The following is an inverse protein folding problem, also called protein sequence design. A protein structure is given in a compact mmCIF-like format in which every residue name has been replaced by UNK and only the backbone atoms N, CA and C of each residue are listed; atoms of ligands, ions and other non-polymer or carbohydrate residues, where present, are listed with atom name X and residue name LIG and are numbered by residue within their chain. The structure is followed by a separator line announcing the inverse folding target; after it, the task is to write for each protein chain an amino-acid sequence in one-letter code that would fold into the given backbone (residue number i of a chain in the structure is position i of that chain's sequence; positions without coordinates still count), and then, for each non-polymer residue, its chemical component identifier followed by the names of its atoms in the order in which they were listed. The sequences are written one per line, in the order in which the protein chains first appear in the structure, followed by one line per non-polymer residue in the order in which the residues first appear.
data_IF_533508154288
#
_entry.id   IF_533508154288
#
_cell.length_a   1.000
_cell.length_b   1.000
_cell.length_c   1.000
_cell.angle_alpha   90.00
_cell.angle_beta   90.00
_cell.angle_gamma   90.00
#
_symmetry.space_group_name_H-M   'P 1'
#
loop_
_entity.id
_entity.type
_entity.pdbx_description
1 polymer ?
#
# COMPACT_ATOMS: atom_id res chain seq x y z
N UNK A 1 -9.50 2.46 -11.97
CA UNK A 1 -9.05 1.53 -11.30
C UNK A 1 -7.97 1.34 -10.22
N UNK A 2 -7.74 1.25 -9.12
CA UNK A 2 -6.96 1.82 -8.36
C UNK A 2 -5.87 0.53 -8.19
N UNK A 3 -4.54 0.50 -8.86
CA UNK A 3 -3.39 -0.75 -8.39
C UNK A 3 -3.00 -0.45 -7.13
N UNK A 4 -2.99 -1.28 -5.75
CA UNK A 4 -2.46 -1.35 -4.91
C UNK A 4 -0.87 -2.99 -4.90
N UNK A 5 0.05 -2.20 -4.33
CA UNK A 5 1.35 -2.70 -4.18
C UNK A 5 1.24 -3.04 -2.78
N UNK A 6 1.00 -3.93 -1.63
CA UNK A 6 1.57 -3.68 -0.20
C UNK A 6 2.35 -4.30 0.40
N UNK A 7 3.51 -3.38 0.38
CA UNK A 7 5.20 -4.61 0.28
C UNK A 7 5.29 -5.14 1.84
N UNK A 8 5.22 -6.00 2.10
CA UNK A 8 5.31 -6.40 3.42
C UNK A 8 6.67 -7.20 3.93
N UNK A 9 7.09 -7.42 4.60
CA UNK A 9 7.60 -8.48 5.58
C UNK A 9 6.77 -9.30 6.81
N UNK A 10 7.57 -10.30 7.15
CA UNK A 10 7.42 -11.06 8.33
C UNK A 10 7.42 -10.12 9.72
N UNK A 11 6.83 -10.40 10.63
CA UNK A 11 6.74 -10.24 12.05
C UNK A 11 6.58 -8.50 11.74
N UNK A 12 6.02 -7.68 11.33
CA UNK A 12 6.20 -6.15 11.31
C UNK A 12 4.86 -5.77 11.83
N UNK A 13 4.91 -5.35 12.55
CA UNK A 13 3.36 -4.71 13.40
C UNK A 13 3.03 -3.57 12.74
N UNK A 14 3.56 -2.57 12.35
CA UNK A 14 3.41 -1.50 11.39
C UNK A 14 2.71 -2.14 10.08
N UNK A 15 3.11 -3.54 9.47
CA UNK A 15 2.44 -3.93 8.38
C UNK A 15 1.16 -4.30 8.47
N UNK A 16 0.68 -4.71 9.91
CA UNK A 16 -0.11 -5.39 9.96
C UNK A 16 -1.30 -4.44 10.96
N UNK A 17 -0.90 -3.28 10.66
CA UNK A 17 -1.29 -2.08 10.96
C UNK A 17 -2.33 -1.22 9.24
N UNK A 18 -1.19 -1.42 8.62
CA UNK A 18 -1.25 -1.26 6.97
C UNK A 18 -2.15 -1.64 6.68
N UNK A 19 -2.07 -3.16 6.38
CA UNK A 19 -3.12 -3.69 6.44
C UNK A 19 -4.60 -4.26 6.74
N UNK A 20 -4.85 -3.79 7.90
CA UNK A 20 -5.88 -3.53 8.36
C UNK A 20 -6.39 -2.63 7.85
N UNK A 21 -6.02 -1.58 8.01
CA UNK A 21 -6.26 0.27 7.52
C UNK A 21 -7.03 -0.45 5.93
N UNK A 22 -5.72 -0.98 4.95
CA UNK A 22 -6.16 -1.20 3.69
C UNK A 22 -7.76 -2.36 3.52
N UNK A 23 -7.95 -3.34 4.36
CA UNK A 23 -8.93 -3.93 4.27
C UNK A 23 -10.39 -3.12 5.03
N UNK A 24 -9.83 -2.26 5.66
CA UNK A 24 -10.79 -1.48 6.04
C UNK A 24 -11.80 -0.50 5.20
N UNK A 25 -10.77 0.00 4.32
CA UNK A 25 -11.46 0.97 3.04
C UNK A 25 -11.67 0.36 2.15
N UNK A 26 -11.18 -1.06 1.60
CA UNK A 26 -11.30 -1.42 0.51
C UNK A 26 -12.99 -1.73 0.16
N UNK A 27 -13.86 -1.88 1.39
CA UNK A 27 -15.70 -1.58 0.48
C UNK A 27 -15.95 -0.60 0.10
N UNK A 28 -15.48 0.29 0.09
CA UNK A 28 -15.50 2.06 -0.22
C UNK A 28 -14.87 1.99 -1.58
N UNK A 29 -14.30 1.80 -2.17
CA UNK A 29 -13.14 1.29 -2.91
C UNK A 29 -13.59 -0.12 -4.22
N UNK A 30 -14.46 -0.11 -4.40
CA UNK A 30 -14.63 -1.59 -5.36
C UNK A 30 -13.51 -1.53 -6.71
N UNK A 31 -13.36 -0.05 -6.81
CA UNK A 31 -12.48 -0.81 -8.18
C UNK A 31 -10.64 -0.59 -7.86
N UNK A 32 -10.45 -0.78 -6.47
CA UNK A 32 -8.90 -0.95 -5.65
C UNK A 32 -8.88 -2.55 -5.78
N UNK A 33 -8.11 -3.07 -6.22
CA UNK A 33 -7.01 -4.04 -6.62
C UNK A 33 -5.86 -3.87 -5.58
N UNK A 34 -6.02 -4.93 -4.92
CA UNK A 34 -4.61 -4.96 -3.74
C UNK A 34 -3.63 -6.49 -4.19
N UNK A 35 -2.41 -6.26 -4.37
CA UNK A 35 -1.70 -7.47 -4.18
C UNK A 35 -0.08 -7.25 -3.23
N UNK A 36 -0.54 -8.44 -2.06
CA UNK A 36 0.56 -8.26 -1.33
C UNK A 36 2.12 -9.27 -1.70
N UNK A 37 3.09 -8.50 -1.20
CA UNK A 37 4.30 -8.87 -1.54
C UNK A 37 4.91 -8.88 -0.02
N UNK A 38 5.72 -9.76 -0.50
CA UNK A 38 6.74 -10.36 0.46
C UNK A 38 7.96 -9.70 0.04
N UNK A 39 8.96 -8.65 0.56
CA UNK A 39 9.83 -7.98 -0.38
C UNK A 39 11.01 -9.15 0.13
N UNK A 40 10.98 -10.01 1.45
CA UNK A 40 12.23 -11.16 1.92
C UNK A 40 12.20 -11.84 0.86
N UNK A 41 10.92 -12.14 0.07
CA UNK A 41 10.94 -13.09 -1.66
C UNK A 41 11.38 -12.26 -2.41
N UNK A 42 10.86 -11.56 -2.75
CA UNK A 42 11.37 -10.21 -3.83
C UNK A 42 11.94 -9.39 -3.60
N UNK A 43 13.23 -9.28 -3.72
CA UNK A 43 14.50 -8.16 -2.54
C UNK A 43 14.34 -6.94 -4.22
N UNK A 44 14.28 -7.70 -5.30
CA UNK A 44 14.25 -6.51 -6.27
C UNK A 44 13.40 -5.39 -6.04
N UNK A 45 12.16 -5.80 -5.95
CA UNK A 45 11.10 -5.19 -5.20
C UNK A 45 11.60 -3.67 -4.62
N UNK A 46 12.52 -4.02 -3.42
CA UNK A 46 13.20 -2.90 -2.60
C UNK A 46 13.87 -2.02 -3.42
N UNK A 47 14.60 -2.50 -4.46
CA UNK A 47 15.77 -1.53 -5.19
C UNK A 47 14.92 -0.78 -6.13
N UNK A 48 13.53 -1.43 -6.59
CA UNK A 48 12.77 -0.63 -8.09
C UNK A 48 12.24 0.25 -7.44
N UNK A 49 11.70 0.68 -5.97
CA UNK A 49 10.79 1.19 -5.72
C UNK A 49 11.55 2.55 -4.34
N UNK A 50 13.00 1.74 -4.42
CA UNK A 50 14.27 2.41 -2.82
C UNK A 50 13.11 2.58 -1.80
N UNK A 51 12.66 1.17 -1.69
CA UNK A 51 11.42 1.58 -0.06
C UNK A 51 12.93 1.36 0.98
N UNK A 52 13.01 1.57 1.93
CA UNK A 52 13.93 1.75 3.38
C UNK A 52 13.51 1.52 4.58
N UNK A 53 12.03 1.40 4.48
CA UNK A 53 11.12 0.66 5.71
C UNK A 53 9.96 0.17 5.25
N UNK A 54 9.43 -1.11 6.08
CA UNK A 54 8.45 -1.46 5.77
C UNK A 54 7.58 -0.84 6.44
N UNK A 55 5.67 -0.93 6.45
CA UNK A 55 5.31 -1.44 5.04
C UNK A 55 5.58 -0.49 3.47
N UNK A 56 6.01 -1.03 2.60
CA UNK A 56 5.38 0.06 1.88
C UNK A 56 4.37 0.04 0.93
N UNK A 57 3.85 1.18 0.38
CA UNK A 57 2.08 1.26 -0.18
C UNK A 57 3.06 1.83 -1.83
N UNK A 58 2.79 1.08 -2.44
CA UNK A 58 2.97 1.46 -4.09
C UNK A 58 1.16 2.03 -4.87
N UNK A 59 1.16 2.90 -5.15
CA UNK A 59 -0.42 2.93 -6.15
C UNK A 59 0.29 3.55 -7.15
N UNK A 60 -0.62 2.64 -7.92
CA UNK A 60 -0.54 3.00 -9.56
C UNK A 60 0.76 3.54 -10.11
N UNK A 61 1.90 1.97 -9.41
CA UNK A 61 3.37 2.61 -9.77
C UNK A 61 4.05 3.51 -9.25
N UNK A 62 3.48 3.76 -8.12
CA UNK A 62 4.30 5.12 -7.80
C UNK A 62 4.31 4.81 -5.94
N UNK A 63 5.26 4.64 -5.64
CA UNK A 63 5.43 4.69 -3.62
C UNK A 63 4.91 5.77 -3.39
N UNK A 64 3.84 5.30 -2.66
CA UNK A 64 3.46 6.87 -1.65
C UNK A 64 3.71 6.46 -0.24
N UNK A 65 3.69 5.30 0.48
CA UNK A 65 4.37 5.58 1.81
C UNK A 65 5.21 4.33 2.05
N UNK A 66 6.19 4.70 2.73
CA UNK A 66 6.98 3.76 3.60
C UNK A 66 7.18 4.08 4.98
N UNK A 67 7.62 2.97 5.54
CA UNK A 67 7.42 2.78 7.02
C UNK A 67 6.33 2.60 8.13
N UNK A 68 4.84 3.26 7.08
CA UNK A 68 3.81 3.33 7.85
C UNK A 68 2.75 4.15 7.09
N UNK A 69 1.06 3.96 7.61
CA UNK A 69 0.48 4.75 7.09
C UNK A 69 -0.88 4.94 7.95
N UNK A 70 -1.37 5.93 7.75
CA UNK A 70 -2.58 5.78 8.45
C UNK A 70 -3.70 6.39 7.71
N UNK A 71 -5.01 5.72 8.03
CA UNK A 71 -5.87 5.77 7.36
C UNK A 71 -6.83 6.93 6.46
N UNK A 72 -6.75 8.23 7.30
CA UNK A 72 -7.13 9.49 7.05
C UNK A 72 -6.55 10.13 5.47
N UNK A 73 -4.80 9.77 5.58
CA UNK A 73 -4.02 10.58 4.29
C UNK A 73 -4.77 9.06 3.26
N UNK A 74 -4.62 7.78 3.81
CA UNK A 74 -4.63 7.01 2.57
C UNK A 74 -6.41 7.03 1.89
N UNK A 75 -7.60 7.72 2.53
CA UNK A 75 -8.48 7.59 1.96
C UNK A 75 -8.82 8.79 1.28
N UNK A 76 -8.19 9.83 1.35
CA UNK A 76 -7.85 11.42 0.90
C UNK A 76 -7.12 10.94 -0.26
N UNK A 77 -6.35 10.48 -0.59
CA UNK A 77 -4.90 9.89 -1.88
C UNK A 77 -6.17 9.30 -2.59
N UNK A 78 -6.87 8.33 -2.03
CA UNK A 78 -7.86 7.25 -2.89
C UNK A 78 -8.64 8.07 -3.69
N UNK A 79 -9.57 9.18 -2.99
CA UNK A 79 -10.42 10.15 -3.28
C UNK A 79 -9.85 10.65 -4.34
N UNK A 80 -8.77 11.58 -4.13
CA UNK A 80 -8.19 12.21 -5.35
C UNK A 80 -8.05 11.16 -6.89
N UNK A 81 -7.77 10.09 -6.35
CA UNK A 81 -7.52 9.20 -7.51
C UNK A 81 -9.01 8.30 -8.25
N UNK A 82 -9.82 8.58 -7.52
CA UNK A 82 -11.13 8.10 -7.66
C UNK A 82 -12.00 9.29 -8.14
N UNK A 83 -11.67 10.19 -7.96
CA UNK A 83 -12.12 11.92 -8.32
C UNK A 83 -11.68 12.19 -9.67
N UNK A 84 -10.94 11.57 -10.51
CA UNK A 84 -10.54 11.67 -11.85
C UNK A 84 -10.59 10.96 -13.38
N UNK A 85 -12.06 10.55 -12.95
CA UNK A 85 -12.72 9.92 -13.74
C UNK A 85 -12.97 10.53 -15.17
#
# INVERSE_FOLDING_TARGET
MINILFLTVPNCMQCAKAKHIIEKVKPDYPDMVIEEINVIEHPEILEKYRIMSSPGIVINGKLEYSGGMDEAPFRERLDKLSAKH
#
